data_IF_413317069205
#
_entry.id   IF_413317069205
#
_cell.length_a   1.000
_cell.length_b   1.000
_cell.length_c   1.000
_cell.angle_alpha   90.00
_cell.angle_beta   90.00
_cell.angle_gamma   90.00
#
_symmetry.space_group_name_H-M   'P 1'
#
loop_
_entity.id
_entity.type
_entity.pdbx_description
1 polymer ?
#
# COMPACT_ATOMS: atom_id res chain seq x y z
N UNK A 1 -17.91 11.65 25.07
CA UNK A 1 -17.07 12.09 24.30
C UNK A 1 -17.02 10.80 22.99
N UNK A 2 -16.76 11.57 21.82
CA UNK A 2 -17.10 9.96 20.88
C UNK A 2 -15.06 9.37 20.85
N UNK A 3 -15.13 8.41 20.82
CA UNK A 3 -13.89 7.31 20.65
C UNK A 3 -12.85 8.05 19.34
N UNK A 4 -11.37 8.62 19.70
CA UNK A 4 -10.93 8.50 18.54
C UNK A 4 -10.89 7.90 17.23
N UNK A 5 -10.81 6.50 17.27
CA UNK A 5 -10.42 6.08 15.92
C UNK A 5 -12.02 6.15 14.88
N UNK A 6 -13.15 5.85 16.13
CA UNK A 6 -14.69 6.50 15.52
C UNK A 6 -14.54 8.14 14.88
N UNK A 7 -13.95 8.79 15.51
CA UNK A 7 -14.00 10.15 14.94
C UNK A 7 -13.05 10.14 13.93
N UNK A 8 -12.14 9.50 13.81
CA UNK A 8 -10.76 9.16 12.15
C UNK A 8 -12.23 8.69 11.77
N UNK A 9 -12.83 7.51 11.34
CA UNK A 9 -13.59 6.86 10.78
C UNK A 9 -14.93 8.02 10.31
N UNK A 10 -15.52 8.67 10.47
CA UNK A 10 -16.37 9.59 10.57
C UNK A 10 -15.65 10.54 9.38
N UNK A 11 -14.70 11.11 9.66
CA UNK A 11 -13.90 12.03 8.69
C UNK A 11 -13.55 11.35 6.88
N UNK A 12 -13.11 10.28 7.21
CA UNK A 12 -13.44 9.27 6.32
C UNK A 12 -14.57 9.52 5.38
N UNK A 13 -15.36 9.20 6.05
CA UNK A 13 -16.64 8.73 5.51
C UNK A 13 -17.44 9.97 5.12
N UNK A 14 -17.22 10.86 5.33
CA UNK A 14 -17.46 12.66 5.54
C UNK A 14 -16.67 13.00 3.97
N UNK A 15 -15.67 12.73 3.94
CA UNK A 15 -14.43 13.02 2.80
C UNK A 15 -15.16 12.55 1.48
N UNK A 16 -14.93 11.24 1.50
CA UNK A 16 -15.41 10.13 0.45
C UNK A 16 -16.96 10.80 -0.18
N UNK A 17 -17.72 10.88 0.70
CA UNK A 17 -19.51 11.86 0.63
C UNK A 17 -19.04 13.20 0.03
N UNK A 18 -17.91 14.41 0.47
CA UNK A 18 -17.50 15.41 -0.59
C UNK A 18 -17.09 15.24 -1.78
N UNK A 19 -16.04 14.10 -1.96
CA UNK A 19 -15.19 13.98 -2.97
C UNK A 19 -16.51 13.47 -4.04
N UNK A 20 -17.32 12.38 -3.69
CA UNK A 20 -17.98 12.13 -4.90
C UNK A 20 -19.31 13.07 -5.35
N UNK A 21 -19.34 13.94 -4.18
CA UNK A 21 -20.37 14.86 -4.52
C UNK A 21 -19.22 16.16 -5.50
N UNK A 22 -18.26 16.28 -5.48
CA UNK A 22 -17.41 17.30 -6.11
C UNK A 22 -17.13 16.62 -7.68
N UNK A 23 -17.15 15.43 -7.92
CA UNK A 23 -16.92 14.92 -9.01
C UNK A 23 -18.11 15.09 -9.80
N UNK A 24 -19.43 14.58 -9.13
CA UNK A 24 -20.61 15.08 -9.71
C UNK A 24 -21.17 16.32 -10.14
N UNK A 25 -20.63 17.75 -9.40
CA UNK A 25 -20.75 19.06 -9.98
C UNK A 25 -19.76 18.80 -11.24
N UNK A 26 -18.44 18.42 -11.26
CA UNK A 26 -17.80 18.39 -12.49
C UNK A 26 -18.03 17.97 -13.83
N UNK A 27 -18.78 16.72 -13.33
CA UNK A 27 -19.25 15.84 -14.57
C UNK A 27 -20.34 16.76 -15.07
N UNK A 28 -21.16 17.57 -14.59
CA UNK A 28 -22.40 18.31 -14.69
C UNK A 28 -22.00 19.31 -15.30
N UNK A 29 -20.63 19.89 -15.35
CA UNK A 29 -20.14 21.07 -16.22
C UNK A 29 -19.34 20.37 -17.15
N UNK A 30 -19.90 19.41 -17.36
CA UNK A 30 -19.08 18.34 -19.03
C UNK A 30 -17.80 17.45 -19.16
N UNK A 31 -17.54 17.55 -17.89
CA UNK A 31 -16.29 16.66 -17.79
C UNK A 31 -16.25 15.25 -17.56
N UNK A 32 -15.58 14.55 -18.44
CA UNK A 32 -15.58 12.92 -18.22
C UNK A 32 -15.35 12.93 -16.77
N UNK A 33 -15.69 11.42 -16.22
CA UNK A 33 -15.48 11.09 -14.94
C UNK A 33 -13.67 10.92 -14.59
N UNK A 34 -12.71 10.65 -15.46
CA UNK A 34 -11.15 11.18 -15.62
C UNK A 34 -11.08 12.14 -15.45
N UNK A 35 -11.51 13.41 -16.13
CA UNK A 35 -11.21 14.68 -15.97
C UNK A 35 -11.71 15.22 -14.61
N UNK A 36 -12.71 14.74 -14.25
CA UNK A 36 -13.29 15.74 -12.64
C UNK A 36 -12.57 15.03 -11.76
N UNK A 37 -12.13 13.86 -12.01
CA UNK A 37 -11.19 13.34 -10.56
C UNK A 37 -10.12 13.85 -10.93
N UNK A 38 -9.05 13.95 -12.04
CA UNK A 38 -8.12 14.42 -12.29
C UNK A 38 -8.01 16.01 -11.76
N UNK A 39 -9.25 17.06 -12.23
CA UNK A 39 -9.30 17.97 -11.86
C UNK A 39 -9.70 18.58 -10.21
N UNK A 40 -10.24 17.50 -9.37
CA UNK A 40 -10.49 17.23 -8.12
C UNK A 40 -10.31 18.30 -7.00
N UNK A 41 -10.16 19.26 -6.65
CA UNK A 41 -9.48 20.24 -5.77
C UNK A 41 -9.41 19.51 -4.55
N UNK A 42 -10.75 18.75 -3.71
CA UNK A 42 -10.29 18.15 -2.39
C UNK A 42 -9.35 16.96 -2.31
N UNK A 43 -9.08 16.42 -3.84
CA UNK A 43 -8.39 15.08 -3.84
C UNK A 43 -7.08 15.76 -4.01
N UNK A 44 -6.92 17.08 -4.84
CA UNK A 44 -5.42 17.75 -5.12
C UNK A 44 -4.71 18.53 -3.83
N UNK A 45 -5.92 18.62 -2.93
CA UNK A 45 -5.17 18.70 -1.15
C UNK A 45 -4.48 17.68 -0.62
N UNK A 46 -5.47 16.96 -0.95
CA UNK A 46 -5.42 15.63 -0.34
C UNK A 46 -3.44 14.73 -0.28
N UNK A 47 -3.62 14.75 -2.16
CA UNK A 47 -2.26 14.38 -2.72
C UNK A 47 -1.16 15.50 -1.96
N UNK A 48 -1.22 16.85 -1.97
CA UNK A 48 -0.15 18.04 -1.32
C UNK A 48 0.01 17.34 0.10
N UNK A 49 -1.02 17.05 1.16
CA UNK A 49 -0.62 16.36 2.27
C UNK A 49 0.04 15.21 2.19
N UNK A 50 0.11 14.32 1.82
CA UNK A 50 0.59 13.33 1.25
C UNK A 50 2.37 13.60 0.97
N UNK A 51 2.07 14.58 0.10
CA UNK A 51 3.77 15.18 -0.40
C UNK A 51 4.40 15.45 0.72
N UNK A 52 3.65 16.38 1.47
CA UNK A 52 4.22 17.18 2.60
C UNK A 52 4.68 16.32 3.67
N UNK A 53 4.08 14.71 3.80
CA UNK A 53 4.22 14.33 5.16
C UNK A 53 5.48 13.14 4.28
N UNK A 54 5.54 12.70 3.44
CA UNK A 54 6.96 12.19 3.00
C UNK A 54 7.84 13.01 2.96
N UNK A 55 7.96 14.42 2.93
CA UNK A 55 8.75 15.45 2.98
C UNK A 55 9.15 15.61 4.41
N UNK A 56 8.49 15.39 4.93
CA UNK A 56 8.51 15.41 6.80
C UNK A 56 7.70 17.26 7.25
N UNK A 57 7.04 17.42 6.74
CA UNK A 57 6.57 18.39 7.28
C UNK A 57 6.21 18.86 8.44
N UNK A 58 6.42 19.21 9.56
CA UNK A 58 6.10 18.61 10.80
C UNK A 58 4.40 19.06 11.67
N UNK A 59 3.69 20.10 10.61
CA UNK A 59 2.79 20.24 11.46
C UNK A 59 2.07 18.95 10.32
N UNK A 60 1.92 19.02 9.29
CA UNK A 60 1.32 17.49 9.02
C UNK A 60 1.31 16.31 9.93
N UNK A 61 2.71 15.77 9.75
CA UNK A 61 3.48 15.08 10.93
C UNK A 61 2.86 15.23 12.09
N UNK A 62 2.53 15.99 12.49
CA UNK A 62 2.35 16.30 14.09
C UNK A 62 0.38 15.64 14.23
N UNK A 63 -0.28 16.30 13.21
CA UNK A 63 -1.84 16.00 13.50
C UNK A 63 -1.61 14.50 12.58
N UNK A 64 -1.06 13.57 11.66
CA UNK A 64 -0.72 12.64 11.59
C UNK A 64 -0.92 11.21 12.50
N UNK A 65 0.23 11.87 13.79
CA UNK A 65 0.81 10.98 15.12
C UNK A 65 -0.29 10.93 15.66
N UNK A 66 -1.20 12.18 15.79
CA UNK A 66 -2.13 12.46 16.85
C UNK A 66 -3.18 11.53 16.60
N UNK A 67 -3.61 11.87 15.04
CA UNK A 67 -4.72 10.67 14.61
C UNK A 67 -4.31 9.15 14.79
N UNK A 68 -2.90 8.90 14.60
CA UNK A 68 -2.50 7.35 14.75
C UNK A 68 -3.04 7.15 15.59
N UNK A 69 -2.32 7.45 16.64
CA UNK A 69 -1.64 7.30 18.07
C UNK A 69 -3.38 6.94 18.96
N UNK A 70 -4.88 7.55 18.23
CA UNK A 70 -6.02 7.41 18.80
C UNK A 70 -6.49 5.96 18.19
N UNK A 71 -6.58 5.71 16.88
CA UNK A 71 -6.38 4.51 16.37
C UNK A 71 -5.58 3.44 16.37
N UNK A 72 -4.63 3.33 17.08
CA UNK A 72 -3.66 2.23 17.79
C UNK A 72 -4.66 2.03 19.20
N UNK A 73 -4.77 3.14 19.90
CA UNK A 73 -5.20 2.99 21.16
C UNK A 73 -6.76 1.98 20.84
N UNK A 74 -7.32 2.31 19.86
CA UNK A 74 -9.00 1.03 19.52
C UNK A 74 -8.14 0.18 19.51
N UNK A 75 -7.38 0.12 18.54
CA UNK A 75 -6.54 -1.75 18.35
C UNK A 75 -6.55 -2.16 18.87
N UNK A 76 -5.49 -1.67 19.89
CA UNK A 76 -5.48 -2.29 21.37
C UNK A 76 -6.40 -3.08 21.90
N UNK A 77 -7.31 -2.07 22.05
CA UNK A 77 -8.64 -2.16 23.23
C UNK A 77 -9.07 -3.52 22.41
N UNK A 78 -9.31 -3.84 21.29
CA UNK A 78 -9.97 -4.66 20.51
C UNK A 78 -9.46 -6.17 20.59
N UNK A 79 -7.55 -6.50 20.45
CA UNK A 79 -7.07 -7.20 20.44
C UNK A 79 -7.20 -7.73 21.59
N UNK A 80 -7.51 -6.75 22.97
CA UNK A 80 -7.03 -7.30 24.24
C UNK A 80 -8.38 -8.30 24.38
N UNK A 81 -9.34 -7.78 23.72
CA UNK A 81 -10.93 -7.79 23.95
C UNK A 81 -10.97 -9.17 23.45
N UNK A 82 -10.17 -9.50 22.28
CA UNK A 82 -10.04 -10.80 21.20
C UNK A 82 -9.27 -11.60 22.19
N UNK A 83 -8.54 -11.40 23.07
CA UNK A 83 -7.18 -12.24 23.59
C UNK A 83 -6.14 -12.33 22.39
N UNK A 84 -6.05 -11.54 21.32
CA UNK A 84 -4.78 -12.01 20.16
C UNK A 84 -3.85 -10.62 20.71
N UNK A 85 -2.69 -11.48 20.54
CA UNK A 85 -1.51 -10.04 20.92
C UNK A 85 -0.25 -10.80 19.66
N UNK A 86 0.71 -9.91 19.27
CA UNK A 86 1.27 -9.84 18.32
C UNK A 86 2.85 -9.69 18.93
N UNK A 87 4.06 -10.61 18.18
CA UNK A 87 5.42 -10.27 19.07
C UNK A 87 6.09 -9.56 18.25
N UNK A 88 5.49 -8.92 17.30
CA UNK A 88 5.95 -7.86 15.97
C UNK A 88 4.72 -6.75 15.18
N UNK A 89 4.68 -5.50 15.56
CA UNK A 89 4.05 -4.68 14.79
C UNK A 89 4.73 -3.96 13.90
N UNK A 90 4.36 -4.31 12.35
CA UNK A 90 5.06 -3.26 11.48
C UNK A 90 4.14 -2.14 10.81
N UNK A 91 4.26 -1.04 10.88
CA UNK A 91 3.52 -0.12 10.53
C UNK A 91 4.44 0.37 9.29
N UNK A 92 2.82 0.76 8.55
CA UNK A 92 3.34 1.42 6.88
C UNK A 92 4.29 2.18 6.43
N UNK A 93 4.16 3.55 7.70
CA UNK A 93 5.08 4.55 7.53
C UNK A 93 6.60 4.39 7.48
N UNK A 94 6.73 3.20 8.43
CA UNK A 94 8.40 2.86 8.26
C UNK A 94 8.52 1.56 7.16
N UNK A 95 7.38 0.94 6.99
CA UNK A 95 7.58 -0.22 5.56
C UNK A 95 7.94 0.48 4.38
N UNK A 96 7.33 1.47 3.68
CA UNK A 96 7.24 1.89 2.82
C UNK A 96 8.62 2.39 2.17
N UNK A 97 9.27 2.76 3.23
CA UNK A 97 10.43 3.33 2.79
C UNK A 97 11.34 2.15 2.09
N UNK A 98 11.53 0.83 2.80
CA UNK A 98 12.24 -0.27 2.37
C UNK A 98 11.92 -0.38 1.31
N UNK A 99 10.21 -0.41 0.83
CA UNK A 99 9.73 -0.93 -0.39
C UNK A 99 10.50 -0.08 -1.85
N UNK A 100 9.62 1.40 -1.29
CA UNK A 100 10.71 2.48 -2.45
C UNK A 100 12.08 1.86 -2.80
N UNK A 101 13.30 1.57 -1.38
CA UNK A 101 14.27 1.21 -1.79
C UNK A 101 14.59 0.15 -2.97
N UNK A 102 13.77 -0.84 -2.47
CA UNK A 102 13.29 -2.07 -3.19
C UNK A 102 13.10 -1.86 -4.71
N UNK A 103 11.68 -1.49 -4.75
CA UNK A 103 11.40 -0.57 -6.26
C UNK A 103 12.65 -0.37 -6.88
N UNK A 104 13.52 0.90 -6.25
CA UNK A 104 14.42 1.61 -7.42
C UNK A 104 15.63 0.67 -7.65
N UNK A 105 16.14 0.09 -6.82
CA UNK A 105 16.89 -1.53 -6.89
C UNK A 105 15.77 -2.65 -7.82
N UNK A 106 15.18 -2.47 -8.39
CA UNK A 106 13.99 -3.44 -9.00
C UNK A 106 14.39 -2.52 -10.48
N UNK A 107 13.89 -1.18 -10.64
CA UNK A 107 14.11 -0.52 -11.79
C UNK A 107 15.52 -0.58 -12.23
N UNK A 108 16.77 -0.43 -11.37
CA UNK A 108 18.20 -0.27 -11.86
C UNK A 108 18.83 -1.60 -12.16
N UNK A 109 18.23 -3.01 -11.94
CA UNK A 109 18.26 -4.15 -12.17
C UNK A 109 17.16 -4.22 -13.45
N UNK A 110 16.58 -3.67 -14.11
CA UNK A 110 15.48 -3.77 -15.64
C UNK A 110 14.67 -4.21 -14.94
N UNK A 111 14.37 -4.70 -13.99
CA UNK A 111 12.84 -6.04 -13.78
C UNK A 111 11.77 -4.88 -13.37
N UNK A 112 11.73 -3.94 -13.48
CA UNK A 112 10.58 -2.41 -13.50
C UNK A 112 11.41 -2.13 -14.39
N UNK A 113 10.11 -0.60 -15.02
CA UNK A 113 10.30 0.37 -16.04
C UNK A 113 9.63 1.81 -15.11
N UNK A 114 10.38 2.37 -15.99
CA UNK A 114 9.47 4.00 -15.72
C UNK A 114 8.94 4.48 -16.60
N UNK A 115 7.59 5.08 -17.14
CA UNK A 115 6.45 5.07 -18.02
C UNK A 115 7.19 6.90 -18.32
N UNK A 116 6.94 7.17 -19.24
CA UNK A 116 6.94 8.92 -19.44
C UNK A 116 6.83 9.89 -18.54
N UNK A 117 5.62 9.87 -17.57
CA UNK A 117 5.26 10.40 -16.72
C UNK A 117 6.43 10.65 -15.26
N UNK A 118 7.24 9.60 -15.31
CA UNK A 118 8.28 9.43 -14.41
C UNK A 118 7.67 8.19 -13.51
N UNK A 119 6.41 7.71 -13.32
CA UNK A 119 5.99 6.60 -12.64
C UNK A 119 6.46 5.16 -12.98
N UNK A 120 6.99 4.59 -11.75
CA UNK A 120 7.22 3.29 -12.25
C UNK A 120 6.43 1.66 -12.25
N UNK A 121 6.73 1.12 -12.76
CA UNK A 121 5.61 0.04 -13.09
C UNK A 121 5.98 -1.12 -13.24
N UNK A 122 5.53 -2.51 -13.10
CA UNK A 122 5.89 -4.24 -13.55
C UNK A 122 5.07 -4.22 -14.22
N UNK A 123 5.76 -4.69 -15.23
CA UNK A 123 4.77 -5.91 -16.34
C UNK A 123 5.02 -6.91 -15.65
N UNK A 124 3.47 -7.77 -15.74
CA UNK A 124 3.45 -8.77 -15.30
C UNK A 124 2.55 -9.66 -16.78
N UNK A 125 2.71 -9.00 -17.79
CA UNK A 125 1.63 -9.41 -18.70
C UNK A 125 2.15 -10.99 -19.25
N UNK A 126 3.68 -11.51 -18.84
CA UNK A 126 3.58 -13.27 -19.14
C UNK A 126 3.54 -13.61 -18.09
N UNK A 127 2.84 -13.40 -16.79
CA UNK A 127 2.07 -14.04 -16.02
C UNK A 127 0.71 -14.17 -16.46
N UNK A 128 0.03 -13.43 -17.28
CA UNK A 128 -1.70 -13.29 -17.70
C UNK A 128 -2.17 -12.38 -17.16
N UNK A 129 -1.60 -11.38 -16.32
CA UNK A 129 -1.56 -10.35 -15.15
C UNK A 129 -1.57 -8.89 -16.09
N UNK A 130 -1.80 -7.91 -15.34
CA UNK A 130 -1.86 -6.47 -16.08
C UNK A 130 -0.64 -5.90 -15.64
N UNK A 131 -0.24 -4.69 -16.02
CA UNK A 131 0.74 -3.71 -15.59
C UNK A 131 0.50 -3.46 -14.41
N UNK A 132 1.30 -2.85 -13.40
CA UNK A 132 1.14 -2.89 -11.98
C UNK A 132 1.66 -1.50 -11.21
N UNK A 133 1.26 -0.56 -10.90
CA UNK A 133 1.64 0.78 -10.11
C UNK A 133 2.90 0.72 -9.21
N UNK A 134 3.82 1.19 -8.92
CA UNK A 134 4.46 0.66 -7.86
C UNK A 134 5.16 2.22 -7.28
N UNK A 135 5.50 3.17 -7.89
CA UNK A 135 5.61 4.20 -7.48
C UNK A 135 5.10 5.35 -8.29
N UNK A 136 4.32 6.17 -8.08
CA UNK A 136 3.55 7.21 -8.59
C UNK A 136 4.39 8.04 -9.53
N UNK A 137 3.73 8.97 -10.47
CA UNK A 137 4.63 10.22 -11.28
C UNK A 137 5.53 10.86 -10.09
N UNK A 138 5.04 11.49 -9.16
CA UNK A 138 5.48 12.21 -7.76
C UNK A 138 6.40 11.46 -7.15
N UNK A 139 6.41 10.53 -7.10
CA UNK A 139 7.83 9.48 -6.45
C UNK A 139 6.87 8.64 -5.15
N UNK A 140 5.67 9.33 -4.84
CA UNK A 140 4.98 8.56 -3.84
C UNK A 140 4.68 6.73 -3.64
N UNK A 141 4.64 6.12 -2.76
CA UNK A 141 4.49 4.78 -2.65
C UNK A 141 2.86 4.50 -2.87
N UNK A 142 2.54 3.08 -2.92
CA UNK A 142 1.10 2.65 -3.03
C UNK A 142 1.48 1.67 -2.14
N UNK A 143 0.00 0.97 -2.01
CA UNK A 143 -0.04 -0.38 -0.61
C UNK A 143 0.78 -1.60 -1.45
N UNK A 144 1.69 -1.79 -2.93
CA UNK A 144 2.12 -2.65 -3.34
C UNK A 144 3.63 -2.17 -2.56
N UNK A 145 4.05 -1.06 -3.07
CA UNK A 145 5.50 -0.71 -2.12
C UNK A 145 5.73 -0.87 -0.56
N UNK A 146 4.47 -0.62 0.06
CA UNK A 146 4.68 -1.02 1.35
C UNK A 146 4.49 -2.56 1.59
N UNK A 147 3.92 -3.45 0.97
CA UNK A 147 4.26 -4.62 1.91
C UNK A 147 4.96 -5.28 0.75
N UNK A 148 5.54 -4.80 -0.28
CA UNK A 148 7.11 -5.35 -0.40
C UNK A 148 8.27 -4.95 0.65
N UNK A 149 7.94 -3.93 1.18
CA UNK A 149 8.74 -3.55 2.01
C UNK A 149 8.45 -3.97 3.81
N UNK A 150 7.73 -4.57 3.72
CA UNK A 150 6.83 -5.30 5.01
C UNK A 150 7.59 -6.48 4.82
N UNK A 151 7.52 -7.19 3.59
CA UNK A 151 8.01 -8.66 3.39
C UNK A 151 9.50 -8.71 3.39
N UNK A 152 10.24 -7.22 2.88
CA UNK A 152 11.59 -7.47 2.85
C UNK A 152 12.20 -7.10 4.70
N UNK A 153 11.23 -6.87 5.65
CA UNK A 153 11.45 -6.43 7.14
C UNK A 153 11.15 -7.73 7.37
N UNK A 154 9.87 -8.75 6.52
CA UNK A 154 9.86 -9.67 8.19
C UNK A 154 10.99 -10.91 7.54
N UNK A 155 11.67 -10.63 6.59
CA UNK A 155 12.87 -12.06 6.52
C UNK A 155 13.82 -11.22 6.76
N UNK A 156 13.99 -10.03 7.00
CA UNK A 156 15.18 -9.84 8.00
C UNK A 156 15.13 -9.74 8.83
N UNK A 157 14.10 -9.79 9.87
CA UNK A 157 13.96 -9.81 11.44
C UNK A 157 13.85 -10.99 11.78
N UNK A 158 13.56 -12.19 11.24
CA UNK A 158 13.27 -12.88 11.63
C UNK A 158 13.73 -14.32 10.30
N UNK A 159 14.30 -15.67 11.03
CA UNK A 159 15.06 -16.31 10.48
C UNK A 159 13.53 -17.29 9.97
N UNK A 160 12.81 -16.98 9.13
CA UNK A 160 11.53 -17.71 8.49
C UNK A 160 11.52 -18.64 7.27
N UNK A 161 10.95 -19.94 7.45
CA UNK A 161 11.06 -20.65 6.07
C UNK A 161 9.72 -20.37 5.65
N UNK A 162 8.61 -19.90 5.76
CA UNK A 162 7.71 -19.44 5.47
C UNK A 162 6.89 -18.53 5.89
N UNK A 163 6.20 -17.67 5.03
CA UNK A 163 5.50 -16.43 5.63
C UNK A 163 3.89 -16.77 4.93
N UNK A 164 2.90 -16.71 6.18
CA UNK A 164 1.67 -17.03 5.87
C UNK A 164 0.60 -15.61 6.34
N UNK A 165 -0.04 -14.98 4.91
CA UNK A 165 -0.94 -13.78 4.99
C UNK A 165 -2.18 -14.10 5.15
N UNK A 166 -2.94 -13.84 6.41
CA UNK A 166 -4.38 -14.12 6.97
C UNK A 166 -5.60 -13.25 6.10
N UNK A 167 -6.17 -13.35 5.43
CA UNK A 167 -6.37 -11.99 4.69
C UNK A 167 -7.91 -12.55 3.67
N UNK A 168 -8.64 -11.67 3.84
CA UNK A 168 -10.06 -11.93 3.09
C UNK A 168 -9.75 -12.35 1.53
N UNK A 169 -10.83 -12.86 0.70
CA UNK A 169 -10.51 -13.84 -0.69
C UNK A 169 -11.07 -12.53 -1.36
N UNK A 170 -11.06 -11.22 -1.02
CA UNK A 170 -10.53 -10.03 -1.72
C UNK A 170 -9.63 -9.49 -1.82
N UNK A 171 -8.37 -9.70 -1.36
CA UNK A 171 -7.23 -10.03 -1.46
C UNK A 171 -6.01 -10.39 -2.26
N UNK A 172 -6.80 -11.51 -2.81
CA UNK A 172 -6.27 -12.90 -3.16
C UNK A 172 -5.59 -12.60 -4.36
N UNK A 173 -5.87 -11.57 -5.35
CA UNK A 173 -5.54 -11.08 -6.77
C UNK A 173 -4.05 -9.93 -5.96
N UNK A 174 -4.53 -9.07 -5.33
CA UNK A 174 -2.72 -8.05 -4.28
C UNK A 174 -2.13 -9.01 -4.04
N UNK A 175 -2.31 -10.45 -3.45
CA UNK A 175 -1.24 -11.30 -3.01
C UNK A 175 -0.43 -12.17 -4.10
N UNK A 176 -1.46 -12.76 -5.19
CA UNK A 176 -1.00 -13.19 -6.24
C UNK A 176 0.10 -12.29 -6.86
N UNK A 177 -0.03 -10.55 -6.75
CA UNK A 177 0.89 -10.12 -7.69
C UNK A 177 1.91 -10.18 -6.33
N UNK A 178 1.87 -9.56 -5.64
CA UNK A 178 2.82 -9.31 -4.49
C UNK A 178 4.09 -10.59 -4.34
N UNK A 179 3.14 -12.05 -4.50
CA UNK A 179 4.07 -13.26 -4.45
C UNK A 179 5.21 -13.26 -5.69
N UNK A 180 4.68 -12.74 -7.24
CA UNK A 180 5.34 -12.77 -8.44
C UNK A 180 6.67 -11.14 -8.22
N UNK A 181 6.03 -10.22 -7.38
CA UNK A 181 6.50 -9.05 -7.58
C UNK A 181 8.06 -9.57 -6.44
N UNK A 182 8.07 -9.78 -5.73
CA UNK A 182 9.00 -10.44 -4.59
C UNK A 182 9.92 -11.15 -4.87
N UNK A 183 9.10 -12.76 -5.96
CA UNK A 183 9.80 -13.59 -6.48
C UNK A 183 11.01 -12.37 -7.86
N UNK A 184 10.49 -11.56 -8.75
CA UNK A 184 11.78 -10.91 -9.79
C UNK A 184 12.27 -9.60 -8.96
N UNK A 185 12.13 -9.14 -7.66
CA UNK A 185 12.85 -8.45 -6.81
C UNK A 185 13.92 -9.35 -6.39
N UNK A 186 14.21 -10.74 -6.04
CA UNK A 186 15.14 -11.78 -5.73
C UNK A 186 14.84 -12.29 -4.56
N UNK A 187 13.74 -12.05 -3.75
CA UNK A 187 13.26 -12.82 -2.70
C UNK A 187 13.06 -14.65 -3.13
N UNK A 188 14.22 -15.55 -3.47
CA UNK A 188 14.67 -16.13 -4.21
C UNK A 188 13.82 -17.98 -3.33
N UNK A 189 13.55 -17.64 -1.98
CA UNK A 189 12.47 -18.76 -0.90
C UNK A 189 11.30 -18.83 -1.82
N UNK A 190 10.48 -17.92 -2.23
CA UNK A 190 9.33 -17.88 -2.93
C UNK A 190 9.28 -18.86 -4.12
N UNK A 191 9.85 -18.54 -4.99
CA UNK A 191 10.59 -19.59 -6.77
C UNK A 191 11.07 -20.97 -5.79
N UNK A 192 11.57 -21.57 -4.85
CA UNK A 192 11.93 -22.59 -4.57
C UNK A 192 10.79 -23.39 -3.92
N UNK A 193 10.06 -22.68 -3.45
CA UNK A 193 8.59 -23.47 -2.16
C UNK A 193 8.08 -23.89 -3.53
N UNK A 194 7.64 -22.62 -4.48
CA UNK A 194 6.13 -23.33 -5.19
C UNK A 194 6.54 -24.05 -6.29
N UNK A 195 8.46 -24.31 -6.35
CA UNK A 195 8.34 -25.85 -7.18
C UNK A 195 8.68 -26.93 -6.61
N UNK A 196 9.12 -26.96 -5.38
CA UNK A 196 8.50 -27.88 -4.59
C UNK A 196 7.11 -28.51 -4.36
N UNK A 197 6.34 -27.67 -4.25
CA UNK A 197 4.64 -28.15 -4.46
C UNK A 197 4.22 -28.26 -5.36
N UNK A 198 4.40 -27.97 -6.72
CA UNK A 198 4.22 -28.63 -7.82
C UNK A 198 5.07 -29.98 -8.06
N UNK A 199 6.19 -30.09 -7.60
CA UNK A 199 6.94 -31.31 -7.75
C UNK A 199 5.87 -32.42 -6.90
N UNK A 200 5.17 -32.18 -6.09
CA UNK A 200 4.95 -32.84 -5.10
C UNK A 200 2.94 -32.93 -5.15
N UNK A 201 2.74 -32.50 -6.66
CA UNK A 201 1.74 -32.92 -7.09
C UNK A 201 0.31 -32.36 -6.36
N UNK A 202 0.52 -30.92 -5.21
CA UNK A 202 -0.10 -30.17 -4.09
C UNK A 202 -0.31 -29.03 -4.97
N UNK A 203 -0.78 -28.94 -6.04
CA UNK A 203 -1.47 -28.13 -7.26
C UNK A 203 -2.95 -28.34 -7.15
#
# INVERSE_FOLDING_TARGET
>A
GKKGDHLIGDFYVLFDKHYKQEIAELQAQGMSKEEAEAASPLMAEAREMLRKWEAGDPDVRRVWEMMNSWVYAGFDETYRRMGVDFDKIYYESQTYLEGKEKVLEGLEKGVLFRKEDGSVWADLSDEGLDQKLLLRADGTSVYMTQDIGTAKLRFRDYPIDRMIYVVGNEQNYHFQVLSILLDRLGFKFMAEKKNALEAAGEG
#
